data_IF_771282178650
#
_entry.id   IF_771282178650
#
_cell.length_a   1.000
_cell.length_b   1.000
_cell.length_c   1.000
_cell.angle_alpha   90.00
_cell.angle_beta   90.00
_cell.angle_gamma   90.00
#
_symmetry.space_group_name_H-M   'P 1'
#
loop_
_entity.id
_entity.type
_entity.pdbx_description
1 polymer ?
#
# COMPACT_ATOMS: atom_id res chain seq x y z
N UNK A 1 -15.44 -20.10 -6.50
CA UNK A 1 -14.49 -19.33 -6.59
C UNK A 1 -15.09 -17.62 -5.60
N UNK A 2 -14.62 -18.00 -4.27
CA UNK A 2 -15.47 -16.64 -3.57
C UNK A 2 -15.02 -15.24 -4.08
N UNK A 3 -15.58 -14.96 -4.55
CA UNK A 3 -15.45 -13.11 -4.53
C UNK A 3 -15.10 -12.59 -3.54
N UNK A 4 -13.78 -12.65 -2.90
CA UNK A 4 -12.92 -12.14 -1.99
C UNK A 4 -13.11 -10.46 -1.97
N UNK A 5 -14.36 -10.44 -0.66
CA UNK A 5 -14.79 -8.61 -0.54
C UNK A 5 -13.32 -8.36 -0.02
N UNK A 6 -12.19 -7.89 -0.97
CA UNK A 6 -11.39 -7.13 -0.49
C UNK A 6 -11.55 -5.82 -0.07
N UNK A 7 -10.97 -5.29 0.97
CA UNK A 7 -11.09 -3.86 0.90
C UNK A 7 -10.61 -2.50 -0.04
N UNK A 8 -11.82 -1.76 -0.51
CA UNK A 8 -11.62 -0.91 -1.11
C UNK A 8 -11.30 0.14 -1.38
N UNK A 9 -9.52 0.98 -1.41
CA UNK A 9 -9.11 2.07 -1.29
C UNK A 9 -9.40 2.99 -2.80
N UNK A 10 -9.36 4.14 -2.40
CA UNK A 10 -9.52 5.04 -3.56
C UNK A 10 -8.42 5.64 -3.39
N UNK A 11 -7.79 5.53 -5.23
CA UNK A 11 -6.02 6.56 -5.43
C UNK A 11 -6.28 8.47 -5.43
N UNK A 12 -5.86 8.68 -4.54
CA UNK A 12 -5.78 10.27 -3.85
C UNK A 12 -4.14 10.92 -4.33
N UNK A 13 -4.08 11.02 -5.72
CA UNK A 13 -2.83 11.57 -6.01
C UNK A 13 -1.51 10.68 -5.88
N UNK A 14 -1.06 10.10 -4.80
CA UNK A 14 0.48 9.44 -4.84
C UNK A 14 0.02 8.74 -3.62
N UNK A 15 -1.01 8.62 -3.16
CA UNK A 15 -1.40 7.53 -1.60
C UNK A 15 -2.98 7.25 -2.51
N UNK A 16 -3.20 6.34 -1.08
CA UNK A 16 -4.14 5.61 -1.32
C UNK A 16 -5.00 5.48 -0.22
N UNK A 17 -6.68 6.29 -0.37
CA UNK A 17 -7.40 6.71 0.96
C UNK A 17 -8.54 5.14 1.09
N UNK A 18 -8.10 4.46 2.28
CA UNK A 18 -9.51 3.10 2.22
C UNK A 18 -10.09 4.01 3.59
N UNK A 19 -11.42 4.76 3.36
CA UNK A 19 -12.42 4.93 4.05
C UNK A 19 -13.06 4.50 4.94
N UNK A 20 -13.29 3.28 4.75
CA UNK A 20 -14.55 1.99 5.93
C UNK A 20 -13.62 1.96 6.53
N UNK A 21 -14.08 2.36 7.92
CA UNK A 21 -13.15 2.71 9.53
C UNK A 21 -12.84 0.90 9.63
N UNK A 22 -13.62 -0.23 9.62
CA UNK A 22 -13.52 -1.63 9.35
C UNK A 22 -12.29 -2.25 8.66
N UNK A 23 -12.21 -2.20 7.36
CA UNK A 23 -11.21 -2.08 6.36
C UNK A 23 -9.80 -1.52 6.53
N UNK A 24 -10.11 0.28 7.00
CA UNK A 24 -8.70 0.30 7.54
C UNK A 24 -8.36 0.12 8.66
N UNK A 25 -8.89 -0.29 10.13
CA UNK A 25 -9.33 -1.33 11.19
C UNK A 25 -8.07 -2.78 10.87
N UNK A 26 -8.66 -3.21 10.21
CA UNK A 26 -8.35 -4.83 9.72
C UNK A 26 -6.79 -4.49 9.08
N UNK A 27 -6.80 -3.34 8.06
CA UNK A 27 -5.68 -3.41 6.96
C UNK A 27 -4.42 -3.27 8.03
N UNK A 28 -4.82 -2.33 9.31
CA UNK A 28 -3.55 -1.10 9.74
C UNK A 28 -3.28 -2.83 11.46
N UNK A 29 -4.46 -2.88 12.15
CA UNK A 29 -4.04 -4.18 12.58
C UNK A 29 -3.08 -5.44 12.24
N UNK A 30 -3.77 -5.85 11.06
CA UNK A 30 -2.84 -6.91 10.27
C UNK A 30 -1.64 -6.62 9.27
N UNK A 31 -0.70 -6.06 10.02
CA UNK A 31 0.17 -5.59 9.38
C UNK A 31 1.01 -4.08 9.26
N UNK A 32 0.47 -3.39 9.92
CA UNK A 32 0.56 -1.92 10.14
C UNK A 32 0.96 -1.25 9.12
N UNK A 33 -0.40 -1.42 8.24
CA UNK A 33 0.16 -0.80 6.75
C UNK A 33 -0.30 0.57 6.96
N UNK A 34 0.13 1.75 6.34
CA UNK A 34 -0.61 2.94 6.69
C UNK A 34 -0.45 3.80 7.67
N UNK A 35 -0.89 5.68 7.21
CA UNK A 35 -1.11 5.95 8.76
C UNK A 35 -2.19 6.31 8.94
N UNK A 36 -3.31 6.12 10.11
CA UNK A 36 -4.77 6.04 10.40
C UNK A 36 -4.73 7.72 10.19
N UNK A 37 -5.92 8.46 9.91
CA UNK A 37 -6.35 9.58 9.74
C UNK A 37 -7.68 9.36 10.56
N UNK A 38 -8.01 11.18 10.64
CA UNK A 38 -9.43 11.83 11.89
C UNK A 38 -9.80 11.20 10.97
N UNK A 39 -10.86 10.44 11.77
CA UNK A 39 -12.29 10.02 11.13
C UNK A 39 -12.33 8.76 10.82
N UNK A 40 -11.14 7.56 11.07
CA UNK A 40 -10.99 6.27 10.83
C UNK A 40 -10.57 5.90 9.79
N UNK A 41 -10.42 6.43 8.48
CA UNK A 41 -9.68 5.62 7.46
C UNK A 41 -8.37 6.13 7.29
N UNK A 42 -7.62 5.00 6.66
CA UNK A 42 -6.27 4.47 6.66
C UNK A 42 -5.96 5.24 5.21
N UNK A 43 -4.52 5.82 5.61
CA UNK A 43 -3.98 6.55 3.81
C UNK A 43 -2.50 5.39 3.68
N UNK A 44 -2.48 5.00 3.07
CA UNK A 44 -2.28 4.65 1.99
C UNK A 44 -0.57 5.02 1.26
N UNK A 45 0.59 4.91 1.24
CA UNK A 45 1.56 4.90 0.25
C UNK A 45 1.63 4.15 -1.19
N UNK A 46 1.50 4.59 -1.82
CA UNK A 46 1.63 3.35 -3.64
C UNK A 46 2.38 2.19 -3.26
N UNK A 47 3.96 2.24 -2.24
CA UNK A 47 4.16 0.96 -1.86
C UNK A 47 3.62 -0.17 -1.30
N UNK A 48 2.76 0.79 -0.03
CA UNK A 48 1.93 -0.38 0.36
C UNK A 48 0.82 -0.50 -0.18
N UNK A 49 0.15 0.02 -1.08
CA UNK A 49 -1.09 0.07 -1.94
C UNK A 49 -0.73 -1.20 -2.56
N UNK A 50 0.73 -1.00 -3.27
CA UNK A 50 1.06 -2.38 -4.10
C UNK A 50 1.30 -3.61 -3.99
N UNK A 51 1.80 -3.71 -2.55
CA UNK A 51 1.79 -4.68 -1.76
C UNK A 51 0.70 -5.77 -1.44
N UNK A 52 -0.07 -4.82 -1.13
CA UNK A 52 -1.54 -5.31 -0.79
C UNK A 52 -2.51 -5.44 -2.00
N UNK A 53 -2.35 -5.14 -2.69
CA UNK A 53 -3.33 -5.63 -4.46
C UNK A 53 -2.15 -6.64 -4.29
N UNK A 54 -0.53 -6.67 -4.46
CA UNK A 54 0.01 -8.03 -4.91
C UNK A 54 -0.43 -9.26 -4.41
N UNK A 55 -0.87 -9.21 -3.04
CA UNK A 55 -1.28 -9.83 -1.98
C UNK A 55 -2.80 -9.97 -1.73
N UNK A 56 -3.70 -9.77 -2.95
CA UNK A 56 -4.94 -9.93 -2.88
C UNK A 56 -5.59 -9.31 -1.96
N UNK A 57 -4.85 -8.56 -0.93
CA UNK A 57 -5.47 -7.59 0.39
C UNK A 57 -6.54 -6.74 0.00
N UNK A 58 -6.10 -5.90 -0.49
CA UNK A 58 -6.98 -4.71 -1.36
C UNK A 58 -7.51 -4.67 -2.62
N UNK A 59 -8.43 -4.21 -2.78
CA UNK A 59 -9.12 -3.52 -4.50
C UNK A 59 -8.05 -1.86 -4.20
N UNK A 60 -8.34 -1.25 -5.54
CA UNK A 60 -8.05 -0.04 -5.53
C UNK A 60 -8.89 0.78 -6.99
N UNK A 61 -9.26 1.72 -6.75
CA UNK A 61 -10.30 1.90 -7.84
C UNK A 61 -9.17 3.47 -8.06
N UNK A 62 -9.93 4.34 -8.91
CA UNK A 62 -9.81 5.49 -9.75
C UNK A 62 -10.92 6.25 -9.07
N UNK A 63 -11.00 7.64 -9.40
CA UNK A 63 -12.38 8.50 -9.27
C UNK A 63 -13.63 7.86 -9.85
N UNK A 64 -12.95 7.78 -10.89
CA UNK A 64 -14.36 7.37 -11.95
C UNK A 64 -14.60 5.84 -11.64
N UNK A 65 -14.10 5.04 -10.31
CA UNK A 65 -14.30 3.71 -10.62
C UNK A 65 -13.87 3.17 -11.31
N UNK A 66 -12.57 3.18 -12.33
CA UNK A 66 -11.89 2.37 -12.84
C UNK A 66 -10.96 1.62 -12.07
N UNK A 67 -10.40 0.36 -12.25
CA UNK A 67 -9.99 -1.02 -11.35
C UNK A 67 -8.26 -0.22 -11.59
N UNK A 68 -7.54 0.24 -10.59
CA UNK A 68 -6.35 0.05 -10.62
C UNK A 68 -5.45 -1.25 -10.25
N UNK A 69 -4.90 -1.75 -10.82
CA UNK A 69 -4.01 -2.71 -10.71
C UNK A 69 -2.54 -2.87 -10.17
N UNK A 70 -1.70 -3.53 -10.25
CA UNK A 70 -0.47 -3.55 -9.67
C UNK A 70 0.48 -2.63 -9.94
N UNK A 71 0.48 -2.91 -12.00
CA UNK A 71 1.17 -2.47 -12.48
C UNK A 71 0.65 -0.47 -12.87
N UNK A 72 -0.18 -0.37 -12.48
CA UNK A 72 -0.96 1.22 -12.52
C UNK A 72 0.11 1.86 -11.33
N UNK A 73 -0.23 1.34 -9.95
CA UNK A 73 0.25 1.38 -8.96
C UNK A 73 1.89 1.86 -9.20
N UNK A 74 2.66 0.94 -9.58
CA UNK A 74 4.10 1.08 -9.61
C UNK A 74 4.70 1.60 -10.30
N UNK A 75 3.98 1.87 -11.65
CA UNK A 75 4.04 3.04 -12.86
C UNK A 75 3.68 4.27 -12.56
N UNK A 76 2.82 4.61 -11.24
CA UNK A 76 2.16 5.78 -10.67
C UNK A 76 3.52 6.24 -10.02
N UNK A 77 4.54 5.24 -9.06
CA UNK A 77 5.61 4.83 -8.22
C UNK A 77 6.29 5.67 -9.01
N UNK A 78 6.99 4.60 -10.31
CA UNK A 78 7.83 5.23 -11.06
C UNK A 78 7.75 6.61 -11.79
N UNK A 79 7.17 7.51 -12.01
CA UNK A 79 7.25 8.31 -11.87
C UNK A 79 7.34 9.64 -10.83
N UNK A 80 7.15 9.35 -9.98
CA UNK A 80 7.52 10.16 -8.83
C UNK A 80 9.43 9.94 -8.32
N UNK A 81 9.28 8.77 -8.47
CA UNK A 81 10.77 7.64 -8.38
C UNK A 81 11.30 6.80 -9.02
N UNK A 82 12.49 7.00 -10.08
CA UNK A 82 12.88 6.40 -11.13
C UNK A 82 13.07 5.12 -10.34
N UNK A 83 13.57 4.88 -9.08
CA UNK A 83 14.19 3.58 -8.13
C UNK A 83 12.96 2.82 -7.64
N UNK A 84 11.77 3.24 -7.98
CA UNK A 84 10.01 2.70 -6.80
C UNK A 84 10.29 1.06 -7.25
N UNK A 85 10.16 0.58 -8.17
CA UNK A 85 10.04 -0.63 -8.95
C UNK A 85 11.37 -1.77 -8.23
N UNK A 86 12.91 -1.38 -8.11
CA UNK A 86 13.49 -1.90 -7.38
C UNK A 86 13.07 -1.99 -6.14
N UNK A 87 12.74 -0.88 -5.26
CA UNK A 87 12.41 -0.37 -3.91
C UNK A 87 11.35 -1.65 -4.02
N UNK A 88 9.96 -1.12 -4.25
CA UNK A 88 8.87 -2.01 -4.25
C UNK A 88 9.73 -4.00 -4.38
N UNK A 89 10.32 -4.50 -5.02
CA UNK A 89 10.31 -5.85 -4.79
C UNK A 89 11.32 -6.01 -3.50
N UNK A 90 12.27 -5.31 -3.36
CA UNK A 90 12.83 -5.63 -1.94
C UNK A 90 11.59 -5.36 -0.62
N UNK A 91 11.42 -3.94 -0.83
CA UNK A 91 10.11 -4.13 0.10
C UNK A 91 8.76 -5.65 0.01
N UNK A 92 8.48 -5.58 -0.90
CA UNK A 92 7.45 -7.17 -1.13
C UNK A 92 8.08 -8.06 -0.39
N UNK A 93 9.41 -8.60 -0.72
CA UNK A 93 10.34 -9.64 -0.34
C UNK A 93 10.05 -9.60 1.16
N UNK A 94 11.08 -8.61 1.79
CA UNK A 94 10.56 -7.99 3.23
C UNK A 94 9.71 -8.26 4.38
N UNK A 95 8.43 -7.96 3.52
CA UNK A 95 6.85 -8.18 3.77
C UNK A 95 6.76 -9.29 4.14
N UNK A 96 6.50 -10.30 2.64
CA UNK A 96 6.64 -11.75 2.36
C UNK A 96 7.25 -12.16 3.81
N UNK A 97 8.11 -12.32 4.21
CA UNK A 97 8.84 -12.81 5.13
C UNK A 97 8.16 -12.61 6.89
N UNK A 98 7.60 -11.37 6.76
CA UNK A 98 6.55 -11.08 7.97
C UNK A 98 7.79 -9.67 9.00
N UNK A 99 8.84 -9.16 7.86
CA UNK A 99 9.02 -8.24 8.80
C UNK A 99 8.31 -6.76 8.73
N UNK A 100 8.53 -6.04 9.64
CA UNK A 100 7.99 -4.72 9.43
C UNK A 100 8.63 -3.60 8.55
N UNK A 101 8.10 -3.20 7.45
CA UNK A 101 8.84 -2.46 6.65
C UNK A 101 8.61 -0.81 6.65
N UNK A 102 9.38 -0.33 6.66
CA UNK A 102 8.90 1.35 6.91
C UNK A 102 10.03 2.09 6.03
N UNK A 103 9.44 3.57 5.73
CA UNK A 103 10.31 4.11 4.94
C UNK A 103 11.51 5.02 6.17
N UNK A 104 12.90 5.01 5.81
CA UNK A 104 14.11 5.65 6.37
C UNK A 104 13.92 7.00 6.71
N UNK A 105 14.18 7.54 7.80
CA UNK A 105 14.48 9.33 7.97
C UNK A 105 15.95 8.99 7.73
N UNK A 106 16.81 8.13 7.40
CA UNK A 106 18.33 8.12 7.94
C UNK A 106 19.08 8.33 5.95
N UNK A 107 19.42 9.32 5.69
CA UNK A 107 20.20 9.68 3.89
C UNK A 107 20.81 8.80 3.30
N UNK A 108 20.65 7.73 2.42
CA UNK A 108 21.03 7.02 1.75
C UNK A 108 20.38 5.59 2.28
N UNK A 109 19.54 5.31 3.45
CA UNK A 109 19.19 4.34 3.46
C UNK A 109 17.42 3.98 3.12
N UNK A 110 17.25 3.43 2.37
CA UNK A 110 15.94 3.15 1.80
C UNK A 110 14.82 2.93 3.04
N UNK A 111 14.95 1.82 3.66
CA UNK A 111 14.02 1.34 4.66
C UNK A 111 14.35 0.93 6.04
N UNK A 112 13.84 1.20 6.87
CA UNK A 112 14.08 1.10 8.50
C UNK A 112 13.48 -0.60 8.63
N UNK A 113 13.94 -1.89 9.07
CA UNK A 113 13.02 -3.01 9.04
C UNK A 113 13.12 -3.40 10.20
N UNK A 114 12.08 -4.36 11.03
CA UNK A 114 11.67 -4.76 12.18
C UNK A 114 11.19 -6.11 12.28
N UNK A 115 11.61 -7.04 13.42
CA UNK A 115 11.06 -8.37 13.06
C UNK A 115 9.86 -8.56 13.82
#
# INVERSE_FOLDING_TARGET
>A
MAVSDNPLGKLDGTTVLVADERAASTLYNKGSHGVPESGGSLRLSLMEAAYLVDAGRLGVEDDQGGTIDLEDLVSAGGKADSAFEVRYIVYRDMRERGYLVKPSTTPGVDFDVFP
#
